data_IF_314927144609
#
_entry.id   IF_314927144609
#
_cell.length_a   1.000
_cell.length_b   1.000
_cell.length_c   1.000
_cell.angle_alpha   90.00
_cell.angle_beta   90.00
_cell.angle_gamma   90.00
#
_symmetry.space_group_name_H-M   'P 1'
#
loop_
_entity.id
_entity.type
_entity.pdbx_description
1 polymer ?
#
# COMPACT_ATOMS: atom_id res chain seq x y z
N UNK A 1 42.54 -10.81 -7.08
CA UNK A 1 43.38 -9.37 -6.03
C UNK A 1 42.26 -7.99 -5.80
N UNK A 2 42.12 -9.11 -4.13
CA UNK A 2 40.73 -7.84 -3.75
C UNK A 2 41.09 -6.83 -3.43
N UNK A 3 39.75 -5.66 -4.04
CA UNK A 3 39.45 -4.42 -3.45
C UNK A 3 38.27 -4.23 -2.92
N UNK A 4 37.93 -4.31 -1.96
CA UNK A 4 36.64 -4.06 -1.20
C UNK A 4 36.87 -1.88 -1.15
N UNK A 5 35.67 -1.78 -0.65
CA UNK A 5 35.93 -0.53 -0.24
C UNK A 5 34.99 0.51 -1.00
N UNK A 6 34.26 0.75 -1.65
CA UNK A 6 34.15 2.18 -2.58
C UNK A 6 33.11 2.37 -1.31
N UNK A 7 33.17 3.80 -1.07
CA UNK A 7 32.32 4.58 0.38
C UNK A 7 31.11 5.27 -0.41
N UNK A 8 30.59 5.17 -1.54
CA UNK A 8 29.54 5.99 -2.14
C UNK A 8 28.36 5.12 -2.72
N UNK A 9 28.65 4.29 -2.10
CA UNK A 9 27.48 3.16 -2.65
C UNK A 9 26.53 2.83 -1.23
N UNK A 10 26.06 4.22 -0.66
CA UNK A 10 24.50 4.50 0.29
C UNK A 10 23.51 4.60 -1.34
N UNK A 11 23.44 3.64 -2.19
CA UNK A 11 21.68 3.67 -3.15
C UNK A 11 21.21 3.07 -2.14
N UNK A 12 20.63 3.94 -1.44
CA UNK A 12 19.44 3.37 -0.65
C UNK A 12 17.90 2.46 -1.59
N UNK A 13 18.16 1.15 -1.10
CA UNK A 13 17.48 0.07 -1.74
C UNK A 13 15.97 1.20 -1.69
N UNK A 14 15.43 1.75 -2.91
CA UNK A 14 13.78 1.99 -3.38
C UNK A 14 14.14 0.72 -4.41
N UNK A 15 13.17 -0.19 -4.29
CA UNK A 15 12.63 -0.79 -4.85
C UNK A 15 12.96 -1.64 -5.98
N UNK A 16 13.64 -2.89 -6.16
CA UNK A 16 14.48 -3.40 -7.83
C UNK A 16 13.85 -4.47 -7.54
N UNK A 17 12.39 -5.27 -8.07
CA UNK A 17 11.79 -6.20 -8.13
C UNK A 17 11.57 -5.54 -9.30
N UNK A 18 11.44 -6.31 -10.73
CA UNK A 18 10.91 -5.64 -11.88
C UNK A 18 9.49 -5.21 -12.45
N UNK A 19 9.27 -6.58 -11.46
CA UNK A 19 7.20 -6.88 -11.27
C UNK A 19 6.34 -6.06 -10.39
N UNK A 20 6.97 -5.45 -8.91
CA UNK A 20 6.52 -5.14 -8.13
C UNK A 20 6.48 -3.53 -8.35
N UNK A 21 4.77 -2.46 -8.53
CA UNK A 21 4.49 -1.17 -8.66
C UNK A 21 4.78 -0.69 -7.51
N UNK A 22 5.33 0.23 -7.14
CA UNK A 22 5.41 0.94 -5.97
C UNK A 22 3.93 1.65 -5.40
N UNK A 23 3.54 1.09 -4.13
CA UNK A 23 2.56 1.58 -3.49
C UNK A 23 2.13 3.47 -3.72
N UNK A 24 0.82 3.48 -4.28
CA UNK A 24 -0.46 4.61 -4.11
C UNK A 24 -1.10 5.02 -2.91
N UNK A 25 -1.48 6.36 -2.92
CA UNK A 25 -2.00 6.88 -1.84
C UNK A 25 -3.21 6.85 -2.04
N UNK A 26 -4.68 6.37 -1.44
CA UNK A 26 -5.56 6.45 -1.70
C UNK A 26 -6.47 7.23 -0.27
N UNK A 27 -6.93 8.97 -1.06
CA UNK A 27 -7.02 9.85 0.28
C UNK A 27 -8.48 9.39 1.02
N UNK A 28 -9.52 9.66 1.45
CA UNK A 28 -10.78 9.88 2.10
C UNK A 28 -11.25 10.35 1.07
N UNK A 29 -12.68 9.60 0.66
CA UNK A 29 -14.01 9.28 0.22
C UNK A 29 -13.14 8.92 -1.36
N UNK A 30 -11.64 8.32 -1.62
CA UNK A 30 -11.67 7.46 -2.49
C UNK A 30 -11.86 6.43 -2.86
N UNK A 31 -11.77 5.45 -3.77
CA UNK A 31 -12.30 4.09 -3.94
C UNK A 31 -10.83 3.92 -4.58
N UNK A 32 -10.59 2.67 -3.57
CA UNK A 32 -9.54 2.01 -3.97
C UNK A 32 -10.21 1.10 -5.35
N UNK A 33 -8.88 0.75 -6.55
CA UNK A 33 -9.67 0.38 -7.77
C UNK A 33 -8.53 -0.41 -8.60
N UNK A 34 -8.48 -2.18 -8.43
CA UNK A 34 -7.55 -3.27 -8.65
C UNK A 34 -8.53 -3.56 -9.97
N UNK A 35 -7.95 -4.04 -10.73
CA UNK A 35 -8.88 -5.13 -12.11
C UNK A 35 -7.82 -5.30 -12.82
N UNK A 36 -8.03 -6.86 -13.01
CA UNK A 36 -6.67 -7.22 -13.49
C UNK A 36 -7.59 -8.13 -15.16
N UNK A 37 -6.97 -8.68 -16.26
CA UNK A 37 -7.58 -9.17 -16.80
C UNK A 37 -8.17 -10.68 -17.27
N UNK A 38 -9.04 -10.84 -18.15
CA UNK A 38 -9.43 -12.27 -18.01
C UNK A 38 -8.19 -13.23 -17.88
N UNK A 39 -8.45 -14.13 -17.04
CA UNK A 39 -7.61 -15.06 -16.62
C UNK A 39 -6.34 -14.93 -15.76
N UNK A 40 -6.52 -13.77 -15.10
CA UNK A 40 -5.42 -12.63 -14.13
C UNK A 40 -6.35 -12.88 -12.37
N UNK A 41 -5.71 -12.29 -11.54
CA UNK A 41 -6.39 -12.27 -10.00
C UNK A 41 -5.10 -11.25 -9.34
N UNK A 42 -6.07 -10.82 -8.62
CA UNK A 42 -5.85 -9.68 -8.13
C UNK A 42 -4.32 -10.18 -6.88
N UNK A 43 -3.28 -9.79 -7.15
CA UNK A 43 -2.50 -10.27 -6.01
C UNK A 43 -1.60 -8.71 -4.82
N UNK A 44 -2.67 -8.62 -3.75
CA UNK A 44 -2.05 -7.76 -3.36
C UNK A 44 -0.36 -7.35 -2.87
N UNK A 45 0.33 -6.93 -3.00
CA UNK A 45 1.60 -6.64 -2.50
C UNK A 45 2.17 -6.10 -1.39
N UNK A 46 1.08 -5.08 -1.28
CA UNK A 46 1.80 -3.78 -0.30
C UNK A 46 0.35 -3.49 0.29
N UNK A 47 0.07 -2.89 1.09
CA UNK A 47 -0.96 -2.31 2.19
C UNK A 47 -0.73 -1.90 3.38
N UNK A 48 -0.90 -0.40 3.63
CA UNK A 48 -0.68 0.05 4.80
C UNK A 48 -1.77 1.29 4.74
N UNK A 49 -2.18 1.16 6.17
CA UNK A 49 -3.46 2.28 6.66
C UNK A 49 -3.01 3.09 7.50
N UNK A 50 -3.14 4.80 7.94
CA UNK A 50 -2.92 5.10 8.78
C UNK A 50 -3.01 6.60 8.30
N UNK A 51 -1.70 7.57 9.06
CA UNK A 51 -1.39 8.57 8.68
C UNK A 51 0.31 8.74 8.31
N UNK A 52 1.10 8.19 7.52
CA UNK A 52 2.06 7.20 7.60
C UNK A 52 3.07 8.73 7.18
N UNK A 53 2.63 9.14 6.23
CA UNK A 53 3.72 10.58 5.82
C UNK A 53 2.81 11.83 5.26
N UNK A 54 3.71 12.99 5.07
CA UNK A 54 2.99 13.61 4.13
C UNK A 54 2.96 13.52 2.25
N UNK A 55 1.72 13.44 2.29
CA UNK A 55 1.84 13.48 0.01
C UNK A 55 0.94 14.04 -0.09
N UNK A 56 -0.44 13.21 -0.97
CA UNK A 56 -1.60 14.35 -1.60
C UNK A 56 -2.37 13.83 -0.35
N UNK A 57 -2.78 12.96 0.33
CA UNK A 57 -4.17 12.73 1.50
C UNK A 57 -3.47 13.71 2.60
N UNK A 58 -2.18 14.10 2.90
CA UNK A 58 -1.82 14.49 4.03
C UNK A 58 -0.95 15.58 3.74
N UNK A 59 -1.37 16.65 3.68
CA UNK A 59 -0.69 18.36 3.57
C UNK A 59 0.14 19.22 4.81
N UNK A 60 -0.73 18.50 5.75
CA UNK A 60 -0.02 19.00 7.82
C UNK A 60 0.88 17.81 8.02
N UNK A 61 1.60 17.98 8.97
CA UNK A 61 2.05 17.29 9.55
C UNK A 61 1.76 16.77 11.07
N UNK A 62 0.35 17.44 11.23
CA UNK A 62 0.00 17.14 12.40
C UNK A 62 -0.70 15.77 12.92
N UNK A 63 -0.08 15.24 13.85
CA UNK A 63 -0.25 13.82 13.68
C UNK A 63 0.05 13.12 13.14
N UNK A 64 1.07 12.86 12.05
CA UNK A 64 1.33 11.86 11.47
C UNK A 64 2.69 10.91 11.96
N UNK A 65 3.04 10.01 10.91
CA UNK A 65 4.08 8.54 11.60
C UNK A 65 3.34 7.97 12.36
N UNK A 66 1.86 7.49 12.05
CA UNK A 66 1.57 6.46 12.73
C UNK A 66 0.76 5.54 11.23
N UNK A 67 0.58 4.23 11.58
CA UNK A 67 -0.25 3.05 10.90
C UNK A 67 0.26 1.76 10.85
N UNK A 68 -0.76 1.13 10.34
CA UNK A 68 -0.68 -0.61 10.57
C UNK A 68 -0.66 -1.38 9.37
N UNK A 69 -0.03 -2.16 9.18
CA UNK A 69 0.13 -3.51 8.11
C UNK A 69 -1.49 -3.55 8.05
N UNK A 70 -2.18 -3.34 6.61
CA UNK A 70 -3.40 -4.02 6.61
C UNK A 70 -3.43 -5.16 5.31
N UNK A 71 -2.37 -5.55 4.68
CA UNK A 71 -1.92 -6.49 3.62
C UNK A 71 -2.91 -7.86 3.93
N UNK A 72 -3.37 -8.19 5.30
CA UNK A 72 -4.01 -9.56 5.19
C UNK A 72 -5.83 -8.88 5.32
N UNK A 73 -5.87 -7.54 5.47
CA UNK A 73 -7.41 -7.36 5.13
C UNK A 73 -7.59 -6.96 3.49
N UNK A 74 -6.74 -6.29 3.05
CA UNK A 74 -6.76 -6.03 1.43
C UNK A 74 -6.71 -7.70 1.20
N UNK A 75 -5.72 -8.43 1.19
CA UNK A 75 -5.80 -9.94 0.66
C UNK A 75 -7.07 -11.14 1.25
N UNK A 76 -7.66 -10.39 1.97
CA UNK A 76 -8.77 -11.40 2.31
C UNK A 76 -10.27 -10.46 1.23
N UNK A 77 -10.41 -9.11 0.89
CA UNK A 77 -10.96 -8.21 0.35
C UNK A 77 -10.96 -8.49 -1.08
N UNK A 78 -9.12 -8.49 -1.62
CA UNK A 78 -8.91 -7.99 -2.87
C UNK A 78 -7.84 -9.66 -3.52
N UNK A 79 -7.45 -10.40 -3.07
CA UNK A 79 -6.51 -11.04 -3.60
C UNK A 79 -7.44 -12.25 -3.91
N UNK A 80 -6.98 -13.08 -4.82
CA UNK A 80 -7.62 -14.41 -5.95
C UNK A 80 -9.09 -13.48 -6.82
N UNK A 81 -9.05 -12.38 -6.66
CA UNK A 81 -10.34 -11.80 -7.38
C UNK A 81 -9.67 -11.32 -8.72
N UNK A 82 -10.85 -11.30 -9.66
CA UNK A 82 -10.17 -10.24 -10.99
C UNK A 82 -10.21 -8.86 -10.68
N UNK A 83 -11.46 -8.35 -9.97
CA UNK A 83 -11.55 -6.93 -9.81
C UNK A 83 -11.96 -6.12 -8.26
N UNK A 84 -11.40 -5.82 -7.59
CA UNK A 84 -11.43 -5.19 -6.15
C UNK A 84 -11.78 -3.77 -6.14
N UNK A 85 -13.37 -3.41 -5.48
CA UNK A 85 -13.10 -2.03 -5.37
C UNK A 85 -13.29 -2.17 -3.73
N UNK A 86 -12.82 -0.87 -2.88
CA UNK A 86 -12.73 -0.39 -1.93
C UNK A 86 -13.10 0.84 -1.59
N UNK A 87 -14.15 1.82 -0.80
CA UNK A 87 -14.01 3.21 -0.73
C UNK A 87 -13.17 2.99 0.62
N UNK A 88 -12.52 3.96 0.76
CA UNK A 88 -11.96 4.86 2.04
C UNK A 88 -12.80 6.06 2.55
N UNK A 89 -13.03 5.89 4.27
CA UNK A 89 -12.90 4.73 5.03
C UNK A 89 -12.58 3.08 4.79
N UNK A 90 -12.00 2.41 5.25
CA UNK A 90 -13.01 1.47 5.44
C UNK A 90 -13.13 0.66 6.69
N UNK A 91 -14.17 0.00 7.03
CA UNK A 91 -14.31 -0.46 8.37
C UNK A 91 -13.53 -1.30 9.11
N UNK A 92 -12.97 -2.32 8.31
CA UNK A 92 -11.96 -3.28 9.02
C UNK A 92 -10.20 -2.92 9.01
N UNK A 93 -10.44 -1.91 8.37
CA UNK A 93 -8.64 -0.91 7.64
C UNK A 93 -8.76 -0.47 9.22
N UNK A 94 -9.38 0.78 9.60
CA UNK A 94 -9.95 1.46 10.76
C UNK A 94 -9.83 0.94 11.80
N UNK A 95 -9.96 -0.48 12.03
CA UNK A 95 -10.12 -0.80 13.38
C UNK A 95 -8.36 -1.49 13.56
N UNK A 96 -7.68 -1.96 12.75
CA UNK A 96 -6.13 -2.83 12.64
C UNK A 96 -4.68 -1.31 12.92
N UNK A 97 -5.19 0.19 12.80
CA UNK A 97 -4.32 1.08 13.01
C UNK A 97 -4.52 2.21 14.27
N UNK A 98 -3.35 2.23 14.41
CA UNK A 98 -3.14 2.61 15.58
C UNK A 98 -3.30 4.02 16.47
N UNK A 99 -3.60 4.96 14.92
CA UNK A 99 -3.86 6.48 14.77
C UNK A 99 -4.94 6.64 15.62
N UNK A 100 -5.28 7.81 16.34
CA UNK A 100 -6.05 8.45 16.67
C UNK A 100 -7.49 8.39 15.62
N UNK A 101 -8.71 7.77 16.36
CA UNK A 101 -9.81 7.40 15.43
C UNK A 101 -10.64 8.42 14.61
N UNK A 102 -10.10 9.35 15.34
CA UNK A 102 -11.12 10.72 15.13
C UNK A 102 -10.40 11.55 13.72
N UNK A 103 -8.75 11.34 13.31
CA UNK A 103 -8.60 11.51 12.72
C UNK A 103 -8.66 11.12 11.02
N UNK A 104 -8.36 11.56 10.00
CA UNK A 104 -8.07 11.44 8.54
C UNK A 104 -6.87 10.22 8.09
N UNK A 105 -7.62 9.12 7.96
CA UNK A 105 -6.37 8.09 7.35
C UNK A 105 -6.59 7.81 6.05
N UNK A 106 -5.26 7.35 5.41
CA UNK A 106 -5.61 6.94 3.91
C UNK A 106 -4.91 5.54 3.67
N UNK A 107 -5.14 4.99 2.95
CA UNK A 107 -4.58 3.74 2.45
C UNK A 107 -3.27 3.80 1.73
N UNK A 108 -2.14 3.64 1.47
CA UNK A 108 -1.17 3.22 0.63
C UNK A 108 -1.39 1.54 0.13
N UNK A 109 -1.31 1.31 -1.07
CA UNK A 109 -1.35 0.27 -1.55
C UNK A 109 -1.04 0.10 -2.82
N UNK A 110 -0.33 -1.35 -2.71
CA UNK A 110 -0.17 -1.69 -4.83
C UNK A 110 -0.19 -3.33 -4.72
N UNK A 111 -0.34 -3.54 -5.90
CA UNK A 111 -1.16 -5.15 -6.19
C UNK A 111 -0.46 -5.37 -7.65
N UNK A 112 -0.43 -6.35 -7.81
CA UNK A 112 0.10 -7.05 -8.73
C UNK A 112 -0.95 -8.39 -9.78
N UNK A 113 -1.25 -8.18 -11.21
CA UNK A 113 -1.83 -9.29 -11.46
C UNK A 113 -0.56 -10.46 -12.16
N UNK A 114 -1.53 -11.74 -11.37
CA UNK A 114 -1.47 -12.95 -11.78
C UNK A 114 -1.80 -13.68 -12.02
N UNK A 115 -1.20 -14.92 -12.62
CA UNK A 115 -2.64 -15.90 -13.96
C UNK A 115 -3.38 -16.49 -12.85
N UNK A 116 -4.82 -16.77 -12.50
CA UNK A 116 -5.25 -17.56 -11.92
C UNK A 116 -5.02 -18.65 -11.74
N UNK A 117 -4.34 -19.66 -11.04
CA UNK A 117 -4.33 -21.59 -11.50
C UNK A 117 -6.02 -21.77 -11.13
#
# INVERSE_FOLDING_TARGET
>A
MVSWWDPDDIKIRSGSYPDVPDPLEYCQWEIFNATCDPDEVIMMTHAQYGRMRLGRCLTTDVYIGCGGDVLSQMDVKCSGRQSCHLLIPDSSLHQSQPCPGDMMAYLEASFICTKGK
#
